data_IF_636058973044
#
_entry.id   IF_636058973044
#
_cell.length_a   1.000
_cell.length_b   1.000
_cell.length_c   1.000
_cell.angle_alpha   90.00
_cell.angle_beta   90.00
_cell.angle_gamma   90.00
#
_symmetry.space_group_name_H-M   'P 1'
#
loop_
_entity.id
_entity.type
_entity.pdbx_description
1 polymer ?
#
# COMPACT_ATOMS: atom_id res chain seq x y z
N UNK A 1 -3.67 7.68 -1.26
CA UNK A 1 -4.69 6.94 -1.63
C UNK A 1 -6.07 6.75 -0.61
N UNK A 2 -6.03 7.65 0.01
CA UNK A 2 -7.34 7.58 1.60
C UNK A 2 -8.41 8.16 0.95
N UNK A 3 -8.39 9.37 -0.03
CA UNK A 3 -9.53 10.04 -0.66
C UNK A 3 -10.51 9.11 -0.95
N UNK A 4 -10.87 7.89 -1.48
CA UNK A 4 -11.60 6.70 -1.86
C UNK A 4 -12.00 5.96 -0.08
N UNK A 5 -11.36 6.00 0.48
CA UNK A 5 -11.58 5.25 1.55
C UNK A 5 -12.40 6.17 2.47
N UNK A 6 -12.11 6.99 2.31
CA UNK A 6 -12.65 8.39 3.42
C UNK A 6 -14.02 8.66 3.08
N UNK A 7 -14.18 9.03 1.45
CA UNK A 7 -15.53 9.20 1.32
C UNK A 7 -16.78 8.25 1.30
N UNK A 8 -16.33 7.04 1.21
CA UNK A 8 -17.33 5.90 1.12
C UNK A 8 -18.26 5.95 2.35
N UNK A 9 -19.24 4.96 2.51
CA UNK A 9 -19.33 4.17 4.05
C UNK A 9 -19.18 3.31 3.57
N UNK A 10 -18.48 2.45 3.52
CA UNK A 10 -17.94 1.09 3.22
C UNK A 10 -16.19 0.63 2.42
N UNK A 11 -14.99 -0.48 2.73
CA UNK A 11 -14.23 -0.39 1.95
C UNK A 11 -14.22 0.09 0.63
N UNK A 12 -13.68 0.60 -0.55
CA UNK A 12 -14.12 0.14 -1.80
C UNK A 12 -13.36 -0.99 -2.31
N UNK A 13 -14.73 -1.53 -3.67
CA UNK A 13 -13.91 -2.63 -4.09
C UNK A 13 -12.71 -2.61 -4.87
N UNK A 14 -12.31 -4.26 -5.09
CA UNK A 14 -11.03 -4.01 -6.22
C UNK A 14 -11.51 -3.40 -7.10
N UNK A 15 -12.52 -3.02 -7.99
CA UNK A 15 -12.70 -3.03 -9.14
C UNK A 15 -13.08 -1.19 -8.94
N UNK A 16 -13.34 -1.03 -8.07
CA UNK A 16 -13.84 0.74 -7.69
C UNK A 16 -11.96 1.52 -7.92
N UNK A 17 -11.71 0.87 -6.58
CA UNK A 17 -9.76 0.87 -6.75
C UNK A 17 -8.97 0.91 -8.03
N UNK A 18 -8.99 0.17 -8.93
CA UNK A 18 -8.73 -0.11 -10.05
C UNK A 18 -9.55 1.19 -10.86
N UNK A 19 -9.83 1.25 -10.90
CA UNK A 19 -10.61 2.34 -12.11
C UNK A 19 -10.33 3.80 -11.74
N UNK A 20 -9.94 3.87 -10.28
CA UNK A 20 -9.33 4.95 -9.92
C UNK A 20 -7.74 5.26 -9.89
N UNK A 21 -6.94 3.70 -9.54
CA UNK A 21 -5.64 4.07 -9.89
C UNK A 21 -5.12 4.34 -11.30
N UNK A 22 -5.82 3.38 -12.26
CA UNK A 22 -6.05 3.48 -13.73
C UNK A 22 -5.91 4.60 -13.90
N UNK A 23 -6.62 5.66 -13.75
CA UNK A 23 -6.96 7.17 -14.02
C UNK A 23 -5.43 7.63 -13.42
N UNK A 24 -4.91 7.71 -12.55
CA UNK A 24 -3.76 7.89 -12.37
C UNK A 24 -2.74 8.15 -12.64
N UNK A 25 -2.77 6.14 -13.32
CA UNK A 25 -1.64 5.98 -13.63
C UNK A 25 -0.82 6.36 -15.22
N UNK A 26 -2.49 6.19 -15.76
CA UNK A 26 -2.57 6.36 -17.08
C UNK A 26 -2.03 8.19 -18.09
N UNK A 27 -2.73 9.35 -16.33
CA UNK A 27 -2.69 10.49 -16.77
C UNK A 27 -0.86 11.22 -16.82
N UNK A 28 -0.14 10.24 -16.27
CA UNK A 28 1.58 10.25 -16.15
C UNK A 28 1.96 9.20 -16.72
N UNK A 29 2.00 8.72 -17.29
CA UNK A 29 2.27 7.66 -18.44
C UNK A 29 3.62 8.33 -19.49
N UNK A 30 4.78 7.80 -19.76
CA UNK A 30 5.20 6.88 -19.12
C UNK A 30 5.83 6.68 -17.79
N UNK A 31 5.80 8.08 -16.92
CA UNK A 31 6.30 8.97 -16.02
C UNK A 31 6.10 7.83 -14.95
N UNK A 32 7.21 7.16 -13.70
CA UNK A 32 6.65 6.83 -12.84
C UNK A 32 6.16 6.73 -11.63
N UNK A 33 4.44 6.70 -10.87
CA UNK A 33 3.77 6.54 -9.98
C UNK A 33 3.88 6.10 -8.47
N UNK A 34 4.25 6.82 -7.87
CA UNK A 34 4.45 5.98 -6.42
C UNK A 34 2.72 5.91 -5.55
N UNK A 35 2.20 4.95 -5.74
CA UNK A 35 0.88 4.87 -4.82
C UNK A 35 1.75 4.47 -3.28
N UNK A 36 1.64 5.53 -2.70
CA UNK A 36 1.23 4.74 -1.05
C UNK A 36 0.42 3.97 -0.90
N UNK A 37 0.43 2.73 -0.31
CA UNK A 37 -0.57 2.17 0.78
C UNK A 37 -1.31 2.66 1.30
N UNK A 38 -2.85 1.87 1.73
CA UNK A 38 -3.05 2.66 2.39
C UNK A 38 -2.80 2.59 3.94
N UNK A 39 -2.73 4.34 4.60
CA UNK A 39 -2.55 5.12 5.48
C UNK A 39 -3.83 5.67 6.45
N UNK A 40 -4.26 4.65 7.07
CA UNK A 40 -5.54 4.93 7.64
C UNK A 40 -4.90 4.67 9.69
N UNK A 41 -5.57 5.53 10.33
CA UNK A 41 -5.75 5.50 11.88
C UNK A 41 -5.31 6.70 12.25
N UNK A 42 -5.20 7.01 13.53
CA UNK A 42 -4.70 8.76 13.72
C UNK A 42 -6.15 9.03 13.90
N UNK A 43 -6.03 10.22 13.18
CA UNK A 43 -7.44 11.39 12.91
C UNK A 43 -7.87 10.98 11.74
N UNK A 44 -7.25 10.26 10.71
CA UNK A 44 -7.85 9.36 9.29
C UNK A 44 -8.94 8.86 9.83
N UNK A 45 -9.58 8.36 10.68
CA UNK A 45 -11.25 7.63 11.21
C UNK A 45 -12.02 7.37 9.98
N UNK A 46 -12.28 5.80 9.93
CA UNK A 46 -13.48 6.00 8.62
C UNK A 46 -14.52 5.24 10.05
N UNK A 47 -16.00 5.94 9.57
CA UNK A 47 -16.96 5.96 9.76
C UNK A 47 -17.22 4.45 10.24
N UNK A 48 -17.23 3.16 9.39
CA UNK A 48 -17.24 1.76 9.02
C UNK A 48 -16.66 1.08 9.78
N UNK A 49 -15.31 1.73 9.90
CA UNK A 49 -14.15 0.84 10.62
C UNK A 49 -13.58 1.35 11.81
N UNK A 50 -14.33 1.91 13.23
CA UNK A 50 -14.32 2.50 14.12
C UNK A 50 -12.79 1.71 15.09
N UNK A 51 -12.05 2.25 15.38
CA UNK A 51 -10.85 2.01 16.01
C UNK A 51 -10.94 2.94 17.06
N UNK A 52 -11.07 2.46 18.24
CA UNK A 52 -10.57 3.15 19.82
C UNK A 52 -9.71 2.88 20.37
N UNK A 53 -8.94 3.63 20.51
CA UNK A 53 -7.21 4.10 21.21
C UNK A 53 -7.64 5.20 21.64
N UNK A 54 -6.80 5.11 22.93
CA UNK A 54 -6.00 6.49 23.95
C UNK A 54 -5.44 7.44 23.36
N UNK A 55 -3.91 6.96 22.27
CA UNK A 55 -3.37 7.69 21.85
C UNK A 55 -3.51 7.32 20.33
N UNK A 56 -4.07 7.93 19.42
CA UNK A 56 -4.63 7.21 17.69
C UNK A 56 -2.97 7.70 17.18
N UNK A 57 -2.48 8.11 17.29
CA UNK A 57 -1.16 8.61 16.56
C UNK A 57 0.21 7.45 16.87
N UNK A 58 0.18 6.97 18.43
CA UNK A 58 1.31 6.05 18.19
C UNK A 58 0.32 4.61 18.28
N UNK A 59 -0.68 4.15 17.81
CA UNK A 59 -1.36 2.89 18.46
C UNK A 59 -1.21 2.80 16.88
N UNK A 60 -3.10 2.00 16.20
CA UNK A 60 -3.46 0.97 15.08
C UNK A 60 -3.51 1.77 14.01
N UNK A 61 -1.89 1.84 12.96
CA UNK A 61 -2.42 2.71 12.07
C UNK A 61 -1.14 2.05 11.00
N UNK A 62 -1.67 2.69 9.78
CA UNK A 62 -0.65 2.72 8.86
C UNK A 62 -0.29 0.92 8.66
N UNK A 63 0.62 1.03 7.67
CA UNK A 63 0.70 -0.75 7.70
C UNK A 63 0.46 -2.10 8.64
N UNK A 64 0.17 -1.59 9.97
CA UNK A 64 0.17 -2.32 10.89
C UNK A 64 -1.41 -2.98 11.02
N UNK A 65 -2.34 -1.68 10.51
CA UNK A 65 -3.93 -2.41 10.20
C UNK A 65 -3.85 -3.33 9.12
N UNK A 66 -3.03 -2.78 8.03
CA UNK A 66 -3.39 -3.49 6.75
C UNK A 66 -2.39 -4.91 7.05
N UNK A 67 -1.67 -5.13 8.28
CA UNK A 67 -1.21 -6.40 8.12
C UNK A 67 -1.94 -7.60 8.84
N UNK A 68 -2.70 -6.94 10.34
CA UNK A 68 -3.72 -7.23 11.27
C UNK A 68 -5.10 -7.60 10.10
N UNK A 69 -5.28 -6.86 8.94
CA UNK A 69 -6.32 -7.63 8.16
C UNK A 69 -6.01 -7.22 6.53
N UNK A 70 -5.28 -8.57 6.05
CA UNK A 70 -4.47 -8.63 5.11
C UNK A 70 -5.22 -8.86 4.04
N UNK A 71 -6.76 -8.80 3.91
CA UNK A 71 -7.88 -8.83 3.19
C UNK A 71 -8.07 -7.14 2.67
N UNK A 72 -7.33 -5.95 3.36
CA UNK A 72 -7.83 -4.79 2.80
C UNK A 72 -7.21 -4.76 2.07
N UNK A 73 -5.15 -4.91 2.74
CA UNK A 73 -4.11 -4.58 1.53
C UNK A 73 -3.99 -5.72 0.45
N UNK A 74 -4.90 -6.87 0.48
CA UNK A 74 -4.53 -7.82 -0.70
C UNK A 74 -5.70 -7.03 -1.97
N UNK A 75 -6.39 -6.73 -1.44
CA UNK A 75 -7.55 -6.04 -2.50
C UNK A 75 -7.05 -4.64 -2.98
N UNK A 76 -6.41 -3.52 -1.91
CA UNK A 76 -5.77 -2.34 -2.65
C UNK A 76 -4.85 -2.98 -3.53
N UNK A 77 -3.88 -4.13 -3.11
CA UNK A 77 -2.73 -4.19 -4.32
C UNK A 77 -2.86 -4.63 -5.15
N UNK A 78 -3.94 -5.87 -5.11
CA UNK A 78 -4.02 -6.33 -6.77
C UNK A 78 -5.05 -5.33 -7.50
N UNK A 79 -5.56 -4.25 -7.12
CA UNK A 79 -6.65 -3.34 -7.61
C UNK A 79 -5.22 -2.30 -8.21
N UNK A 80 -4.46 -1.99 -7.37
CA UNK A 80 -3.03 -0.99 -7.96
C UNK A 80 -2.24 -2.30 -9.10
N UNK A 81 -2.20 -3.74 -8.80
CA UNK A 81 -1.19 -4.35 -10.00
C UNK A 81 -2.23 -4.35 -11.55
N UNK A 82 -3.22 -4.41 -11.46
CA UNK A 82 -4.21 -4.69 -12.53
C UNK A 82 -4.16 -3.63 -13.05
N UNK A 83 -4.49 -2.09 -12.39
CA UNK A 83 -4.42 -0.86 -12.97
C UNK A 83 -3.41 -0.69 -14.26
N UNK A 84 -2.33 -0.99 -13.28
CA UNK A 84 -0.89 -0.87 -14.24
C UNK A 84 -0.53 -1.45 -15.50
N UNK A 85 -1.36 -3.01 -15.82
CA UNK A 85 -1.46 -3.48 -16.63
C UNK A 85 -1.18 -2.41 -18.18
N UNK A 86 -0.05 -3.10 -18.99
CA UNK A 86 0.29 -2.29 -20.30
C UNK A 86 0.65 -0.89 -19.86
N UNK A 87 0.97 -0.12 -19.11
CA UNK A 87 1.52 0.99 -18.95
C UNK A 87 3.08 0.66 -17.67
N UNK A 88 3.27 -0.08 -16.83
CA UNK A 88 4.24 -0.48 -16.17
C UNK A 88 4.70 0.63 -15.64
N UNK A 89 4.57 1.80 -15.08
CA UNK A 89 4.94 2.49 -13.97
C UNK A 89 4.22 2.63 -12.96
N UNK A 90 3.91 1.72 -12.39
CA UNK A 90 3.80 1.81 -10.66
C UNK A 90 4.87 1.56 -10.42
N UNK A 91 5.09 2.33 -8.74
CA UNK A 91 5.78 1.94 -7.71
C UNK A 91 4.73 1.73 -6.28
N UNK A 92 4.86 0.78 -5.07
CA UNK A 92 4.44 1.01 -4.08
C UNK A 92 5.08 1.17 -3.03
N UNK A 93 4.48 2.05 -2.23
CA UNK A 93 5.12 2.91 -1.05
C UNK A 93 4.28 2.27 0.45
N UNK A 94 5.21 1.80 1.03
CA UNK A 94 4.63 1.30 2.37
C UNK A 94 4.81 2.07 3.72
N UNK A 95 3.62 2.54 4.33
CA UNK A 95 3.71 4.05 5.31
C UNK A 95 4.08 3.36 6.72
N UNK A 96 4.27 3.76 7.57
CA UNK A 96 4.36 3.77 9.24
C UNK A 96 5.29 2.52 9.24
N UNK A 97 6.47 2.00 8.30
CA UNK A 97 7.18 0.74 8.78
C UNK A 97 8.19 1.22 9.96
N UNK A 98 7.92 0.02 11.02
CA UNK A 98 8.59 0.57 12.21
C UNK A 98 10.26 -0.72 12.41
N UNK A 99 9.97 -1.69 11.78
CA UNK A 99 10.84 -2.81 11.65
C UNK A 99 11.22 -3.52 10.16
N UNK A 100 11.71 -4.23 10.30
CA UNK A 100 11.97 -5.22 8.73
C UNK A 100 11.19 -6.18 8.98
N UNK A 101 10.52 -6.81 9.95
CA UNK A 101 9.76 -7.66 10.00
C UNK A 101 8.44 -7.50 9.31
N UNK A 102 7.90 -6.38 9.66
CA UNK A 102 6.36 -5.62 8.81
C UNK A 102 6.82 -5.46 7.27
N UNK A 103 7.74 -5.32 6.73
CA UNK A 103 8.31 -4.99 5.36
C UNK A 103 8.43 -6.79 4.77
N UNK A 104 8.67 -8.16 5.67
CA UNK A 104 9.09 -9.23 5.05
C UNK A 104 7.48 -9.71 4.88
N UNK A 105 6.50 -9.09 5.89
CA UNK A 105 5.15 -9.06 6.01
C UNK A 105 4.02 -8.75 4.40
N UNK A 106 4.46 -7.38 4.83
CA UNK A 106 4.41 -6.68 3.48
C UNK A 106 4.65 -7.01 1.89
N UNK A 107 5.86 -7.37 1.85
CA UNK A 107 6.58 -8.02 0.54
C UNK A 107 5.54 -9.46 0.25
N UNK A 108 5.41 -10.42 1.30
CA UNK A 108 4.57 -11.28 1.11
C UNK A 108 3.42 -11.46 0.28
N UNK A 109 2.42 -10.72 0.87
CA UNK A 109 1.22 -10.36 0.53
C UNK A 109 1.06 -9.19 -0.69
N UNK A 110 2.37 -8.92 -1.36
CA UNK A 110 2.09 -8.23 -2.44
C UNK A 110 2.86 -9.31 -3.46
N UNK A 111 3.74 -10.57 -2.88
CA UNK A 111 4.34 -11.18 -3.68
C UNK A 111 2.95 -12.16 -4.02
N UNK A 112 1.85 -12.40 -3.09
CA UNK A 112 0.80 -13.38 -3.28
C UNK A 112 -0.37 -12.67 -4.22
N UNK A 113 -0.17 -11.15 -3.91
CA UNK A 113 -1.29 -10.62 -4.67
C UNK A 113 -0.82 -10.70 -6.33
N UNK A 114 0.08 -10.34 -6.66
CA UNK A 114 0.71 -10.57 -7.57
C UNK A 114 1.03 -11.93 -8.74
N UNK A 115 1.15 -12.83 -7.61
CA UNK A 115 0.41 -14.19 -8.57
C UNK A 115 -0.72 -14.17 -8.78
N UNK A 116 -1.57 -14.17 -7.93
CA UNK A 116 -3.17 -14.44 -8.04
C UNK A 116 -3.42 -13.07 -8.88
N UNK A 117 -3.19 -12.06 -9.28
CA UNK A 117 -3.40 -11.26 -10.59
C UNK A 117 -3.15 -11.97 -11.81
N UNK A 118 -1.84 -12.46 -12.01
CA UNK A 118 -1.21 -13.01 -12.96
C UNK A 118 -1.90 -14.27 -13.10
N UNK A 119 -2.15 -15.06 -12.26
CA UNK A 119 -3.07 -16.44 -12.78
C UNK A 119 -4.18 -16.20 -12.81
N UNK A 120 -4.95 -15.35 -13.20
CA UNK A 120 -6.52 -14.46 -13.56
C UNK A 120 -5.92 -13.77 -14.96
N UNK A 121 -4.96 -13.84 -15.74
CA UNK A 121 -4.44 -13.61 -16.94
C UNK A 121 -4.19 -11.68 -17.21
N UNK A 122 -3.88 -11.35 -16.21
CA UNK A 122 -3.14 -10.10 -16.11
C UNK A 122 -1.74 -10.11 -16.16
N UNK A 123 -1.08 -9.54 -17.42
CA UNK A 123 0.14 -9.43 -17.45
C UNK A 123 1.26 -8.06 -16.96
N UNK A 124 1.54 -8.26 -15.90
CA UNK A 124 1.83 -6.85 -14.81
C UNK A 124 3.45 -7.54 -14.41
N UNK A 125 4.67 -7.09 -14.87
CA UNK A 125 5.55 -7.25 -13.83
C UNK A 125 5.44 -6.97 -12.19
N UNK A 126 6.41 -7.13 -11.18
CA UNK A 126 6.37 -7.07 -10.05
C UNK A 126 6.96 -5.11 -10.17
N UNK A 127 6.25 -4.41 -9.61
CA UNK A 127 6.57 -2.87 -9.44
C UNK A 127 7.56 -3.08 -8.06
N UNK A 128 8.42 -1.85 -8.82
CA UNK A 128 9.37 -1.42 -7.14
C UNK A 128 8.62 -1.11 -6.41
N UNK A 129 8.67 -1.91 -5.04
CA UNK A 129 8.39 -1.34 -3.80
C UNK A 129 9.58 -0.69 -3.23
N UNK A 130 8.73 0.06 -2.05
CA UNK A 130 9.94 1.11 -1.12
C UNK A 130 9.18 1.27 0.25
N UNK A 131 9.89 1.92 0.60
CA UNK A 131 9.18 2.32 2.37
C UNK A 131 9.51 3.85 2.58
N UNK A 132 8.69 4.32 3.17
CA UNK A 132 8.51 5.58 4.04
C UNK A 132 9.45 5.49 4.97
N UNK A 133 9.91 6.09 5.28
CA UNK A 133 10.52 6.85 6.53
C UNK A 133 10.07 7.87 7.07
N UNK A 134 9.52 7.20 8.08
CA UNK A 134 8.55 8.49 8.87
C UNK A 134 8.36 8.06 10.63
N UNK A 135 8.89 7.04 10.38
CA UNK A 135 9.20 6.22 12.09
C UNK A 135 10.56 6.78 12.20
N UNK A 136 10.68 7.33 13.67
CA UNK A 136 12.33 7.71 13.91
C UNK A 136 13.06 5.97 13.95
N UNK A 137 12.68 5.24 14.67
CA UNK A 137 12.96 3.53 14.82
C UNK A 137 13.12 3.34 13.39
N UNK A 138 12.81 3.82 12.38
CA UNK A 138 13.33 3.04 10.95
C UNK A 138 14.47 3.94 10.46
N UNK A 139 14.74 4.80 10.85
CA UNK A 139 16.27 5.68 10.58
C UNK A 139 17.11 4.66 11.15
N UNK A 140 16.83 4.26 12.25
CA UNK A 140 18.24 3.34 12.71
C UNK A 140 18.75 1.75 11.80
N UNK A 141 17.24 1.56 11.30
CA UNK A 141 17.23 0.37 10.41
C UNK A 141 17.51 0.31 8.94
N UNK A 142 17.49 1.54 8.83
CA UNK A 142 17.58 2.11 7.17
C UNK A 142 18.45 1.12 6.25
N UNK A 143 19.58 0.97 6.88
CA UNK A 143 20.54 -0.35 6.22
C UNK A 143 19.73 -1.54 6.14
N UNK A 144 18.95 -2.26 7.04
CA UNK A 144 18.53 -3.37 6.60
C UNK A 144 16.90 -3.44 5.66
N UNK A 145 16.75 -2.12 6.30
CA UNK A 145 15.25 -2.02 5.25
C UNK A 145 15.43 -1.76 3.58
N UNK A 146 16.65 -1.48 3.52
CA UNK A 146 17.52 -0.61 2.19
C UNK A 146 17.62 -2.24 1.50
N UNK A 147 17.77 -3.27 2.09
CA UNK A 147 18.17 -4.49 1.26
C UNK A 147 17.14 -5.41 1.29
N UNK A 148 15.68 -4.92 1.59
CA UNK A 148 14.65 -5.66 1.66
C UNK A 148 13.94 -4.83 0.13
N UNK A 149 14.14 -3.76 -0.04
CA UNK A 149 13.15 -2.63 -0.95
C UNK A 149 14.30 -1.96 -1.82
N UNK A 150 13.68 -1.73 -2.83
CA UNK A 150 13.54 -1.21 -4.23
C UNK A 150 14.06 0.57 -3.89
N UNK A 151 13.58 1.11 -2.99
CA UNK A 151 13.78 3.14 -2.80
C UNK A 151 13.16 3.15 -1.26
N UNK A 152 13.47 4.01 -1.00
CA UNK A 152 13.00 4.80 0.36
C UNK A 152 12.89 6.29 -0.13
N UNK A 153 11.74 6.50 0.78
CA UNK A 153 10.95 7.71 0.70
C UNK A 153 11.25 8.29 1.96
N UNK A 154 11.94 9.60 2.54
CA UNK A 154 11.29 10.59 3.66
C UNK A 154 10.11 11.79 3.44
#
# INVERSE_FOLDING_TARGET
TEVPFMINQRFPSEKEQLAIYREQLAAFHPLPVTMRSLDIGGDKSLSYFPIKEDNPFLGWRGIRVTLDHPEIFLVQTRAMLKASEGLNNLRILLPMISSTHEVEEALHLIHRAWGEVRDEGTDVPMPPVGVMIEVPAAVYQTRDLARQVDFLSV
#
